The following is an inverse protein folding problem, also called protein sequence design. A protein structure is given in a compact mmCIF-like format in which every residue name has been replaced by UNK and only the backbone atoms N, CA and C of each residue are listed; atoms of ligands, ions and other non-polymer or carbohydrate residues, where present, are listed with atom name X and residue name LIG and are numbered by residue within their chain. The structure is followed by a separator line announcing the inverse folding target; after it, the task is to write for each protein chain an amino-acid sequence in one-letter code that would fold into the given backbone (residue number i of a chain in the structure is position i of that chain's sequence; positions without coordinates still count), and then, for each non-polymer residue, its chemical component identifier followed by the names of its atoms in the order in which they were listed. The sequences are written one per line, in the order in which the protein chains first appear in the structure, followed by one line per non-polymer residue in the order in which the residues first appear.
data_IF_661893143698
#
_entry.id   IF_661893143698
#
_cell.length_a   1.000
_cell.length_b   1.000
_cell.length_c   1.000
_cell.angle_alpha   90.00
_cell.angle_beta   90.00
_cell.angle_gamma   90.00
#
_symmetry.space_group_name_H-M   'P 1'
#
loop_
_entity.id
_entity.type
_entity.pdbx_description
1 polymer ?
#
# COMPACT_ATOMS: atom_id res chain seq x y z
N UNK A 1 3.57 9.11 -12.85
CA UNK A 1 1.64 9.44 -12.49
C UNK A 1 1.33 10.47 -14.25
N UNK A 2 0.19 10.25 -14.00
CA UNK A 2 -0.62 11.16 -15.12
C UNK A 2 -2.01 11.50 -14.49
N UNK A 3 -1.61 12.85 -15.64
CA UNK A 3 -2.58 13.93 -15.55
C UNK A 3 -3.36 13.94 -16.43
N UNK A 4 -4.65 14.05 -16.05
CA UNK A 4 -5.79 13.18 -17.30
C UNK A 4 -6.45 14.40 -17.03
N UNK A 5 -7.29 15.32 -18.43
CA UNK A 5 -7.70 16.16 -18.38
C UNK A 5 -9.32 15.72 -18.36
N UNK A 6 -10.26 16.82 -17.92
CA UNK A 6 -11.45 16.75 -18.05
C UNK A 6 -12.32 15.96 -19.90
N UNK A 7 -12.77 15.07 -19.69
CA UNK A 7 -13.05 15.35 -21.53
C UNK A 7 -14.28 15.86 -21.60
N UNK A 8 -14.42 16.94 -22.72
CA UNK A 8 -15.01 17.66 -23.48
C UNK A 8 -16.81 16.80 -22.63
N UNK A 9 -17.75 17.47 -22.46
CA UNK A 9 -19.08 17.59 -22.52
C UNK A 9 -19.43 16.52 -21.41
N UNK A 10 -18.65 16.05 -20.25
CA UNK A 10 -18.80 14.78 -19.47
C UNK A 10 -18.40 15.93 -18.17
N UNK A 11 -19.63 15.20 -16.94
CA UNK A 11 -18.99 15.84 -15.78
C UNK A 11 -18.35 15.15 -14.85
N UNK A 12 -16.97 14.72 -15.24
CA UNK A 12 -15.83 14.32 -14.88
C UNK A 12 -14.72 15.26 -14.96
N UNK A 13 -13.94 14.96 -13.46
CA UNK A 13 -13.39 16.56 -13.33
C UNK A 13 -11.77 16.25 -14.18
N UNK A 14 -10.61 16.96 -13.58
CA UNK A 14 -9.40 16.63 -13.82
C UNK A 14 -8.98 15.25 -12.73
N UNK A 15 -8.12 14.77 -13.23
CA UNK A 15 -7.83 13.31 -12.61
C UNK A 15 -6.26 13.21 -12.50
N UNK A 16 -5.91 12.58 -11.16
CA UNK A 16 -4.78 11.73 -11.60
C UNK A 16 -4.06 10.38 -11.20
N UNK A 17 -3.44 9.48 -12.04
CA UNK A 17 -3.52 8.84 -12.29
C UNK A 17 -2.10 7.82 -11.57
N UNK A 18 -2.28 6.86 -10.87
CA UNK A 18 -0.83 6.67 -10.33
C UNK A 18 -0.44 5.16 -10.82
N UNK A 19 0.49 5.05 -11.03
CA UNK A 19 0.84 4.06 -12.21
C UNK A 19 1.91 3.40 -11.64
N UNK A 20 2.48 3.26 -10.33
CA UNK A 20 3.56 2.50 -10.14
C UNK A 20 3.28 1.71 -8.93
N UNK A 21 2.60 0.65 -8.77
CA UNK A 21 1.62 -0.62 -7.90
C UNK A 21 1.91 -1.47 -9.03
N UNK A 22 2.97 -2.62 -8.53
CA UNK A 22 3.61 -3.79 -9.42
C UNK A 22 2.01 -4.91 -9.10
N UNK A 23 1.44 -5.60 -10.24
CA UNK A 23 0.44 -6.52 -9.61
C UNK A 23 0.91 -7.68 -9.00
N UNK A 24 -0.21 -7.92 -7.83
CA UNK A 24 0.06 -8.66 -6.69
C UNK A 24 -0.45 -10.26 -7.05
N UNK A 25 -0.25 -11.10 -6.40
CA UNK A 25 -0.54 -12.61 -6.96
C UNK A 25 -2.16 -12.83 -6.72
N UNK A 26 -2.88 -12.20 -5.50
CA UNK A 26 -4.14 -12.28 -4.86
C UNK A 26 -4.69 -10.97 -4.87
N UNK A 27 -6.42 -11.03 -4.93
CA UNK A 27 -7.17 -9.56 -4.86
C UNK A 27 -6.95 -9.05 -3.36
N UNK A 28 -6.77 -9.39 -2.52
CA UNK A 28 -6.43 -9.09 -1.29
C UNK A 28 -5.57 -8.18 -0.89
N UNK A 29 -4.08 -8.79 -1.67
CA UNK A 29 -2.78 -7.84 -1.99
C UNK A 29 -3.18 -6.50 -2.65
N UNK A 30 -4.25 -7.06 -3.82
CA UNK A 30 -4.24 -5.76 -4.89
C UNK A 30 -5.38 -4.70 -4.49
N UNK A 31 -6.37 -5.27 -3.65
CA UNK A 31 -7.54 -4.56 -2.78
C UNK A 31 -6.66 -3.39 -1.57
N UNK A 32 -5.58 -4.31 -1.26
CA UNK A 32 -4.55 -3.32 -0.16
C UNK A 32 -4.11 -2.56 -0.45
N UNK A 33 -2.75 -2.23 -1.63
CA UNK A 33 -2.29 -1.61 -2.18
C UNK A 33 -3.41 -0.55 -2.79
N UNK A 34 -4.69 -0.71 -3.39
CA UNK A 34 -5.90 0.30 -3.97
C UNK A 34 -6.30 1.35 -3.38
N UNK A 35 -6.52 0.85 -1.86
CA UNK A 35 -7.52 1.15 -0.84
C UNK A 35 -6.34 1.75 -0.09
N UNK A 36 -5.08 1.64 -0.17
CA UNK A 36 -3.83 2.37 0.24
C UNK A 36 -3.58 3.72 0.11
N UNK A 37 -3.10 3.79 -1.76
CA UNK A 37 -3.53 4.73 -2.26
C UNK A 37 -4.43 5.79 -2.12
N UNK A 38 -5.74 5.15 -1.95
CA UNK A 38 -7.20 5.83 -2.03
C UNK A 38 -7.08 6.62 -0.32
N UNK A 39 -6.58 6.25 0.65
CA UNK A 39 -6.51 6.30 1.90
C UNK A 39 -5.37 7.74 1.67
N UNK A 40 -4.45 7.32 1.52
CA UNK A 40 -3.23 8.57 1.36
C UNK A 40 -3.55 9.83 0.24
N UNK A 41 -4.39 9.58 -0.21
CA UNK A 41 -4.57 10.73 -1.38
C UNK A 41 -5.50 11.55 -0.42
N UNK A 42 -6.33 11.09 0.50
CA UNK A 42 -7.62 11.50 1.49
C UNK A 42 -6.58 12.49 3.00
N UNK A 43 -5.80 11.41 3.05
CA UNK A 43 -4.92 12.32 3.93
C UNK A 43 -4.24 13.43 3.38
N UNK A 44 -3.42 13.30 2.64
CA UNK A 44 -2.39 14.18 1.86
C UNK A 44 -3.38 15.42 1.52
N UNK A 45 -4.29 15.27 1.25
CA UNK A 45 -5.68 16.21 0.84
C UNK A 45 -6.06 17.07 2.43
N UNK A 46 -6.78 15.91 3.34
CA UNK A 46 -7.63 16.53 4.55
C UNK A 46 -6.52 17.22 5.49
N UNK A 47 -5.11 16.84 5.33
CA UNK A 47 -3.96 17.13 6.54
C UNK A 47 -2.94 18.20 5.79
N UNK A 48 -3.43 18.52 4.44
CA UNK A 48 -2.56 19.48 3.70
C UNK A 48 -0.83 19.56 3.50
N UNK A 49 -0.75 17.89 3.70
CA UNK A 49 0.58 17.16 3.52
C UNK A 49 1.59 17.95 2.71
N UNK A 50 2.27 18.73 2.74
CA UNK A 50 3.68 19.42 2.17
C UNK A 50 4.61 17.77 1.70
N UNK A 51 4.57 17.34 0.53
CA UNK A 51 5.27 15.43 0.20
C UNK A 51 6.64 15.95 -0.83
N UNK A 52 6.55 17.92 -0.93
CA UNK A 52 7.91 18.22 -1.92
C UNK A 52 8.83 17.43 -1.72
N UNK A 53 9.80 17.03 -2.85
CA UNK A 53 11.49 16.78 -3.01
C UNK A 53 11.39 16.98 -4.37
N UNK A 54 13.17 17.41 -4.15
CA UNK A 54 13.82 17.76 -5.73
C UNK A 54 13.48 16.36 -6.43
N UNK A 55 13.34 16.98 -7.93
CA UNK A 55 13.45 15.87 -8.76
C UNK A 55 14.30 15.07 -8.75
N UNK A 56 15.24 15.40 -9.24
CA UNK A 56 16.59 14.69 -9.14
C UNK A 56 16.75 13.61 -7.95
N UNK A 57 16.47 13.76 -6.36
CA UNK A 57 15.75 12.59 -5.38
C UNK A 57 14.86 12.09 -5.79
N UNK A 58 13.77 11.99 -6.25
CA UNK A 58 12.97 11.32 -6.69
C UNK A 58 13.42 10.07 -8.01
N UNK A 59 14.11 11.12 -8.89
CA UNK A 59 14.71 9.87 -9.81
C UNK A 59 15.71 9.08 -9.10
N UNK A 60 16.79 9.15 -8.17
CA UNK A 60 17.57 8.93 -7.40
C UNK A 60 17.15 7.57 -6.59
N UNK A 61 15.60 7.91 -6.21
CA UNK A 61 14.87 6.81 -5.62
C UNK A 61 14.30 6.16 -6.43
N UNK A 62 14.02 6.33 -7.63
CA UNK A 62 13.61 5.58 -8.28
C UNK A 62 14.62 4.08 -9.04
N UNK A 63 15.59 4.86 -9.82
CA UNK A 63 17.13 3.75 -9.65
C UNK A 63 17.16 2.92 -8.20
N UNK A 64 17.12 3.58 -6.96
CA UNK A 64 17.17 2.85 -5.74
C UNK A 64 16.02 1.54 -5.23
N UNK A 65 15.21 1.82 -6.11
CA UNK A 65 13.84 0.78 -5.80
C UNK A 65 13.67 -0.24 -6.74
N UNK A 66 14.66 -0.32 -7.91
CA UNK A 66 14.73 -1.55 -8.38
C UNK A 66 15.81 -2.16 -8.18
N UNK A 67 16.15 -1.98 -7.20
CA UNK A 67 17.81 -2.73 -6.40
C UNK A 67 17.17 -3.84 -5.97
N UNK A 68 17.15 -5.53 -5.56
CA UNK A 68 17.11 -6.59 -5.13
C UNK A 68 16.85 -6.14 -3.57
N UNK A 69 15.56 -6.46 -3.42
CA UNK A 69 15.67 -6.45 -2.01
C UNK A 69 15.48 -5.00 -1.13
N UNK A 70 15.22 -3.97 -2.02
CA UNK A 70 15.15 -2.30 -1.88
C UNK A 70 14.21 -2.20 -1.20
N UNK A 71 13.20 -3.00 -0.60
CA UNK A 71 11.96 -2.91 0.37
C UNK A 71 12.49 -2.70 1.55
N UNK A 72 13.72 -3.58 2.05
CA UNK A 72 14.52 -4.07 3.13
C UNK A 72 15.68 -3.14 3.55
N UNK A 73 16.45 -2.95 2.60
CA UNK A 73 17.34 -2.94 2.62
C UNK A 73 17.79 -1.66 1.91
N UNK A 74 17.35 -1.43 1.09
CA UNK A 74 17.10 0.36 0.60
C UNK A 74 16.82 1.13 1.42
N UNK A 75 17.50 2.46 1.22
CA UNK A 75 16.93 3.95 1.43
C UNK A 75 16.98 5.21 0.69
N UNK A 76 15.91 5.64 1.18
CA UNK A 76 14.80 6.53 0.00
C UNK A 76 15.28 7.67 0.38
N UNK A 77 14.97 8.78 -0.18
CA UNK A 77 15.26 10.10 -0.11
C UNK A 77 13.76 10.69 -0.14
N UNK A 78 13.20 11.07 1.71
CA UNK A 78 11.84 11.61 2.24
C UNK A 78 11.94 12.69 2.43
N UNK A 79 10.73 13.40 3.21
CA UNK A 79 10.55 14.73 3.67
C UNK A 79 10.21 13.53 4.67
N UNK A 80 10.88 14.89 5.63
CA UNK A 80 10.50 14.95 7.54
C UNK A 80 9.80 15.50 7.74
N UNK A 81 9.39 16.66 7.67
CA UNK A 81 8.57 18.14 7.97
C UNK A 81 7.44 18.14 6.87
N UNK A 82 6.55 16.90 6.82
CA UNK A 82 5.36 17.34 6.11
C UNK A 82 3.82 18.07 6.26
N UNK A 83 4.22 18.35 7.97
CA UNK A 83 2.94 18.89 8.26
C UNK A 83 3.28 20.62 7.99
N UNK A 84 2.06 21.28 8.24
CA UNK A 84 2.21 22.54 7.33
C UNK A 84 1.53 23.33 8.30
N UNK A 85 1.68 24.88 8.68
CA UNK A 85 0.79 25.95 9.49
C UNK A 85 -0.72 25.85 9.25
N UNK A 86 -1.04 25.31 8.00
CA UNK A 86 -2.58 24.76 7.91
C UNK A 86 -2.60 23.40 7.97
N UNK A 87 -1.94 22.53 8.96
CA UNK A 87 -2.24 21.21 9.23
C UNK A 87 -3.37 21.76 10.62
N UNK A 88 -4.32 20.20 10.36
CA UNK A 88 -5.09 20.26 11.46
C UNK A 88 -4.41 19.68 13.09
N UNK A 89 -4.34 20.28 14.32
CA UNK A 89 -3.98 19.73 15.36
C UNK A 89 -3.98 17.92 15.02
N UNK A 90 -2.95 17.71 14.81
CA UNK A 90 -2.88 15.88 14.89
C UNK A 90 -2.21 15.47 15.93
N UNK A 91 -2.70 15.08 17.43
CA UNK A 91 -1.86 14.27 18.28
C UNK A 91 -1.16 13.12 17.39
N UNK A 92 -0.65 12.62 16.72
CA UNK A 92 0.37 11.70 16.67
C UNK A 92 1.67 11.72 17.57
N UNK A 93 1.80 10.29 18.29
CA UNK A 93 2.57 10.13 19.10
C UNK A 93 4.37 10.86 17.97
N UNK A 94 5.17 11.19 18.72
CA UNK A 94 6.44 11.42 17.64
C UNK A 94 6.34 12.91 16.55
N UNK A 95 5.21 13.47 16.32
CA UNK A 95 5.32 14.70 16.17
C UNK A 95 6.23 15.88 16.94
N UNK A 96 7.21 16.57 16.58
CA UNK A 96 7.50 17.29 16.72
C UNK A 96 6.57 18.79 16.43
N UNK A 97 6.61 19.44 17.29
CA UNK A 97 5.03 20.85 16.88
C UNK A 97 5.56 21.37 15.37
N UNK A 98 5.03 21.82 14.56
CA UNK A 98 5.18 22.74 13.34
C UNK A 98 6.39 23.47 13.88
N UNK A 99 7.40 23.37 13.52
CA UNK A 99 8.67 24.33 13.67
C UNK A 99 8.17 25.46 12.55
N UNK A 100 7.97 26.80 13.12
CA UNK A 100 7.56 28.49 12.61
C UNK A 100 9.46 28.25 11.87
N UNK A 101 9.35 27.62 10.96
CA UNK A 101 11.13 27.66 10.57
C UNK A 101 10.81 28.51 8.92
N UNK A 102 11.52 29.46 9.43
CA UNK A 102 11.91 30.17 8.12
C UNK A 102 12.16 29.16 6.90
N UNK A 103 12.17 29.67 5.72
CA UNK A 103 12.25 28.91 4.52
C UNK A 103 13.54 28.96 4.21
N UNK A 104 14.33 28.55 4.87
CA UNK A 104 15.97 28.20 4.62
C UNK A 104 16.69 27.09 5.61
N UNK A 105 15.46 26.21 6.53
CA UNK A 105 16.18 24.95 6.72
C UNK A 105 16.28 23.72 5.38
N UNK A 106 17.65 23.73 5.17
CA UNK A 106 18.25 22.65 3.91
C UNK A 106 18.64 21.24 4.45
N UNK A 107 17.61 20.89 6.15
CA UNK A 107 17.66 19.78 6.26
C UNK A 107 16.15 19.02 6.18
N UNK A 108 15.34 19.68 5.38
CA UNK A 108 13.73 19.00 5.50
C UNK A 108 13.94 17.53 5.35
N UNK A 109 15.02 16.80 4.14
CA UNK A 109 15.25 15.71 3.12
C UNK A 109 15.88 14.70 4.14
N UNK A 110 15.72 13.68 3.80
CA UNK A 110 16.87 12.63 4.85
C UNK A 110 16.09 11.52 3.95
N UNK A 111 17.36 10.26 4.61
CA UNK A 111 17.05 8.76 3.91
C UNK A 111 16.40 7.90 4.82
N UNK A 112 15.21 7.75 4.02
CA UNK A 112 14.37 6.40 5.00
C UNK A 112 14.19 5.77 4.41
N UNK A 113 13.87 4.51 5.54
CA UNK A 113 14.08 3.38 4.54
C UNK A 113 12.23 2.82 4.32
N UNK A 114 12.04 2.12 3.78
CA UNK A 114 10.55 1.54 3.64
C UNK A 114 9.55 1.59 5.17
N UNK A 115 10.25 0.51 5.77
CA UNK A 115 9.99 0.44 7.02
C UNK A 115 9.60 2.05 7.99
N UNK A 116 10.65 3.26 7.89
CA UNK A 116 11.08 4.03 8.52
C UNK A 116 9.43 4.84 8.05
N UNK A 117 9.38 4.91 7.07
CA UNK A 117 8.16 5.65 6.02
C UNK A 117 6.51 5.05 6.38
N UNK A 118 6.67 4.15 6.12
CA UNK A 118 5.71 3.18 6.19
C UNK A 118 5.30 3.41 7.53
N UNK A 119 5.85 2.57 8.66
CA UNK A 119 5.29 2.47 10.34
C UNK A 119 5.78 3.89 10.96
N UNK A 120 7.04 4.83 10.31
CA UNK A 120 7.25 5.80 11.67
C UNK A 120 8.69 5.93 11.67
N UNK A 121 9.24 6.74 12.08
CA UNK A 121 10.41 6.50 13.24
C UNK A 121 10.71 7.67 14.00
N UNK A 122 10.75 6.82 15.46
CA UNK A 122 10.41 7.58 16.52
C UNK A 122 10.93 9.03 16.78
N UNK A 123 10.21 10.12 17.00
CA UNK A 123 11.65 11.02 17.16
C UNK A 123 11.60 12.15 15.52
N UNK A 124 11.45 11.14 14.45
CA UNK A 124 11.94 12.05 13.27
C UNK A 124 10.42 11.91 12.31
N UNK A 125 10.14 10.59 12.26
CA UNK A 125 8.50 11.08 11.39
C UNK A 125 7.42 10.12 11.50
N UNK A 126 6.30 10.47 11.43
CA UNK A 126 5.17 9.99 12.31
C UNK A 126 4.80 8.28 11.66
N UNK A 127 5.20 8.05 10.27
CA UNK A 127 5.21 7.22 9.11
C UNK A 127 3.35 7.08 8.40
N UNK A 128 3.51 6.64 7.43
CA UNK A 128 1.94 7.04 6.45
C UNK A 128 0.59 6.38 6.88
N UNK A 129 1.27 4.62 7.68
CA UNK A 129 0.41 4.36 8.06
C UNK A 129 -0.38 4.87 9.53
N UNK A 130 0.26 5.35 10.42
CA UNK A 130 0.09 6.07 11.60
C UNK A 130 -1.22 7.10 10.73
N UNK A 131 -0.78 7.95 10.27
CA UNK A 131 -1.65 9.24 9.31
C UNK A 131 -2.94 8.99 9.27
N UNK A 132 -2.50 7.77 8.35
CA UNK A 132 -3.93 6.92 7.89
C UNK A 132 -4.78 6.21 8.44
N UNK A 133 -4.65 5.74 9.65
CA UNK A 133 -5.25 5.27 10.92
C UNK A 133 -5.66 5.93 11.33
N UNK A 134 -4.99 7.29 12.30
CA UNK A 134 -5.58 8.48 12.78
C UNK A 134 -6.73 9.26 12.01
N UNK A 135 -6.48 9.33 10.45
CA UNK A 135 -7.63 10.15 9.44
C UNK A 135 -8.95 9.04 9.61
N UNK A 136 -8.74 7.44 9.07
CA UNK A 136 -9.51 6.64 9.02
C UNK A 136 -10.53 6.58 10.49
N UNK A 137 -9.62 6.83 11.82
CA UNK A 137 -10.82 6.75 13.09
C UNK A 137 -11.07 7.90 13.42
N UNK A 138 -11.03 8.91 12.65
CA UNK A 138 -12.04 10.07 12.72
C UNK A 138 -12.98 10.03 12.11
N UNK A 139 -13.39 8.96 10.95
CA UNK A 139 -14.57 9.55 10.18
C UNK A 139 -15.08 8.21 10.46
N UNK A 140 -17.19 8.55 10.17
CA UNK A 140 -17.50 7.52 10.99
C UNK A 140 -17.60 6.07 9.85
N UNK A 141 -16.94 5.51 9.82
CA UNK A 141 -16.98 3.94 9.30
C UNK A 141 -17.48 2.93 10.26
N UNK A 142 -17.98 1.97 9.53
CA UNK A 142 -18.49 0.72 10.01
C UNK A 142 -17.52 0.10 10.69
N UNK A 143 -17.74 -0.91 11.90
CA UNK A 143 -16.27 -1.84 12.25
C UNK A 143 -16.12 -2.92 11.28
N UNK A 144 -16.98 -3.48 10.47
CA UNK A 144 -16.54 -4.40 9.64
C UNK A 144 -15.44 -3.46 8.27
N UNK A 145 -15.76 -2.87 7.97
CA UNK A 145 -15.12 -1.75 7.48
C UNK A 145 -13.86 -1.36 7.88
N UNK A 146 -13.84 -1.05 8.67
CA UNK A 146 -12.69 -0.75 9.15
C UNK A 146 -11.75 -1.73 9.90
N UNK A 147 -12.23 -2.48 10.34
CA UNK A 147 -11.59 -4.53 10.25
C UNK A 147 -11.01 -4.57 9.17
N UNK A 148 -11.71 -4.66 8.05
CA UNK A 148 -11.05 -5.00 6.35
C UNK A 148 -9.94 -3.76 6.06
N UNK A 149 -10.08 -2.55 6.34
CA UNK A 149 -8.95 -1.77 6.35
C UNK A 149 -7.80 -2.02 7.27
N UNK A 150 -7.60 -2.47 8.78
CA UNK A 150 -7.09 -3.12 9.20
C UNK A 150 -6.16 -4.04 8.72
N UNK A 151 -6.85 -4.77 8.15
CA UNK A 151 -6.17 -5.61 7.47
C UNK A 151 -5.45 -5.55 6.09
N UNK A 152 -5.89 -4.61 5.53
CA UNK A 152 -4.81 -3.99 4.27
C UNK A 152 -3.65 -3.11 4.62
N UNK A 153 -3.90 -2.41 5.63
CA UNK A 153 -3.21 -1.53 6.28
C UNK A 153 -1.77 -2.59 7.06
N UNK A 154 -2.33 -3.30 7.76
CA UNK A 154 -1.60 -4.39 8.26
C UNK A 154 -0.17 -5.51 7.38
N UNK A 155 -1.06 -5.62 6.25
CA UNK A 155 -0.17 -6.28 5.58
C UNK A 155 1.07 -5.35 4.17
N UNK A 156 0.58 -4.22 5.02
CA UNK A 156 1.83 -3.29 3.69
C UNK A 156 2.49 -2.83 5.21
N UNK A 157 2.04 -2.71 6.05
CA UNK A 157 3.39 -2.60 7.75
C UNK A 157 3.67 -3.45 7.54
N UNK A 158 3.71 -5.05 7.63
CA UNK A 158 4.26 -6.32 7.97
C UNK A 158 5.29 -6.06 6.61
N UNK A 159 5.12 -5.96 5.00
CA UNK A 159 6.07 -6.11 4.04
C UNK A 159 7.00 -4.86 3.97
N UNK A 160 6.56 -3.68 4.61
CA UNK A 160 7.12 -2.35 5.24
C UNK A 160 8.69 -3.10 6.20
N UNK A 161 7.99 -3.65 7.52
CA UNK A 161 9.12 -4.12 7.94
C UNK A 161 9.92 -5.27 7.62
N UNK A 162 9.12 -6.14 6.65
CA UNK A 162 10.51 -7.09 6.06
C UNK A 162 9.70 -8.62 7.32
N UNK A 163 8.76 -8.55 8.03
CA UNK A 163 7.53 -9.52 8.25
C UNK A 163 7.33 -10.27 7.13
N UNK A 164 6.49 -9.78 6.52
CA UNK A 164 6.55 -10.73 5.36
C UNK A 164 7.19 -10.52 3.79
N UNK A 165 7.34 -11.33 3.10
CA UNK A 165 7.91 -10.82 1.82
C UNK A 165 7.17 -10.08 1.14
N UNK A 166 7.84 -9.51 0.24
CA UNK A 166 7.28 -9.13 -1.04
C UNK A 166 6.90 -10.18 -1.97
N UNK A 167 5.78 -10.06 -2.93
CA UNK A 167 5.77 -11.02 -4.19
C UNK A 167 7.15 -11.45 -4.59
N UNK A 168 8.18 -10.45 -5.22
CA UNK A 168 9.38 -10.59 -5.86
C UNK A 168 10.39 -11.44 -4.96
N UNK A 169 10.27 -11.10 -3.59
CA UNK A 169 11.25 -11.82 -2.95
C UNK A 169 10.77 -13.49 -2.07
N UNK A 170 9.23 -13.75 -2.70
CA UNK A 170 8.76 -15.10 -2.48
C UNK A 170 9.09 -15.91 -3.53
N UNK A 171 8.95 -15.10 -4.68
CA UNK A 171 9.68 -15.76 -6.47
C UNK A 171 10.40 -16.52 -6.26
N UNK A 172 11.73 -15.36 -5.80
CA UNK A 172 13.01 -15.76 -5.47
C UNK A 172 13.75 -16.70 -4.90
N UNK A 173 12.85 -16.90 -4.08
CA UNK A 173 13.18 -17.95 -2.56
C UNK A 173 12.74 -19.28 -3.12
N UNK A 174 11.77 -19.17 -3.72
CA UNK A 174 10.77 -19.87 -4.24
C UNK A 174 11.68 -21.24 -5.71
N UNK A 175 12.24 -20.14 -6.13
CA UNK A 175 13.21 -20.39 -7.48
C UNK A 175 14.30 -21.25 -7.15
N UNK A 176 15.03 -20.47 -6.18
CA UNK A 176 16.54 -20.83 -5.28
C UNK A 176 16.38 -22.30 -4.60
N UNK A 177 15.28 -22.49 -4.23
CA UNK A 177 14.97 -23.73 -3.59
C UNK A 177 14.86 -24.90 -4.70
N UNK A 178 14.43 -24.93 -5.74
CA UNK A 178 13.38 -25.79 -6.40
C UNK A 178 14.83 -26.75 -6.28
N UNK A 179 14.65 -28.26 -6.73
CA UNK A 179 15.82 -28.97 -6.65
C UNK A 179 16.25 -29.33 -8.17
N UNK A 180 15.61 -28.33 -9.36
CA UNK A 180 16.06 -28.50 -10.68
C UNK A 180 17.03 -27.30 -10.53
N UNK A 181 17.18 -26.12 -9.61
CA UNK A 181 18.29 -24.91 -9.67
C UNK A 181 18.90 -25.51 -9.88
N UNK A 182 20.04 -25.02 -10.47
CA UNK A 182 21.90 -24.99 -10.46
C UNK A 182 22.17 -24.09 -10.00
N UNK A 183 21.87 -23.09 -9.60
CA UNK A 183 22.10 -21.70 -9.22
C UNK A 183 23.54 -21.21 -10.13
N UNK A 184 23.04 -21.11 -11.56
CA UNK A 184 22.81 -20.99 -12.72
C UNK A 184 22.29 -19.29 -13.02
N UNK A 185 21.58 -19.01 -12.83
CA UNK A 185 20.70 -18.02 -12.67
C UNK A 185 19.50 -18.00 -14.06
N UNK A 186 19.02 -19.54 -14.46
CA UNK A 186 18.30 -19.92 -15.27
C UNK A 186 17.11 -20.57 -14.34
N UNK A 187 15.97 -20.16 -15.57
CA UNK A 187 14.68 -20.75 -14.99
C UNK A 187 14.29 -21.43 -16.02
N UNK A 188 14.77 -22.95 -15.66
CA UNK A 188 14.42 -23.90 -16.53
C UNK A 188 12.33 -23.99 -16.93
N UNK A 189 11.95 -24.52 -17.88
CA UNK A 189 10.42 -24.95 -18.18
C UNK A 189 9.88 -24.98 -17.10
N UNK A 190 10.82 -26.75 -16.61
CA UNK A 190 10.05 -27.31 -15.26
C UNK A 190 9.79 -26.26 -13.89
N UNK A 191 10.88 -25.55 -13.73
CA UNK A 191 10.80 -24.58 -12.52
C UNK A 191 9.79 -24.06 -12.40
N UNK A 192 9.36 -22.98 -13.66
CA UNK A 192 8.80 -22.22 -14.39
C UNK A 192 7.12 -22.94 -14.04
N UNK A 193 6.97 -23.72 -14.93
CA UNK A 193 5.49 -24.67 -14.46
C UNK A 193 5.34 -24.91 -12.73
N UNK A 194 6.78 -25.32 -11.85
CA UNK A 194 6.48 -25.40 -10.75
C UNK A 194 5.47 -24.11 -10.09
N UNK A 195 6.21 -23.21 -10.22
CA UNK A 195 6.01 -22.03 -9.86
C UNK A 195 4.95 -21.83 -9.89
N UNK A 196 4.28 -21.59 -11.52
CA UNK A 196 2.53 -20.94 -11.93
C UNK A 196 1.63 -21.91 -11.02
N UNK A 197 1.99 -23.36 -11.34
CA UNK A 197 0.86 -24.22 -10.46
C UNK A 197 0.41 -23.91 -9.15
N UNK A 198 1.91 -23.66 -8.43
CA UNK A 198 1.87 -23.26 -7.24
C UNK A 198 1.34 -22.06 -6.94
N UNK A 199 1.61 -21.30 -7.66
CA UNK A 199 0.83 -19.61 -7.27
C UNK A 199 -0.88 -19.90 -7.46
N UNK A 200 -1.12 -20.88 -8.88
CA UNK A 200 -2.60 -20.85 -9.07
C UNK A 200 -3.20 -21.41 -7.68
N UNK A 201 -2.35 -22.47 -6.99
CA UNK A 201 -2.88 -23.35 -5.74
C UNK A 201 -2.79 -22.05 -4.50
N UNK A 202 -2.33 -20.84 -4.15
CA UNK A 202 -2.49 -19.76 -3.73
C UNK A 202 -3.83 -19.68 -3.46
N UNK A 203 -3.65 -18.90 -4.69
CA UNK A 203 -4.95 -17.93 -5.54
C UNK A 203 -6.24 -18.66 -4.90
N UNK A 204 -6.02 -20.63 -5.49
CA UNK A 204 -7.55 -20.95 -5.41
C UNK A 204 -7.75 -21.33 -3.39
N UNK A 205 -6.67 -21.29 -2.55
CA UNK A 205 -6.45 -21.53 -1.68
C UNK A 205 -6.40 -22.65 -1.60
N UNK A 206 -5.91 -22.88 -1.97
CA UNK A 206 -5.80 -25.46 -2.02
C UNK A 206 -4.36 -24.57 -0.96
N UNK A 207 -3.85 -24.06 -0.95
CA UNK A 207 -2.24 -23.58 -0.38
C UNK A 207 -2.48 -22.86 0.34
N UNK A 208 -1.99 -22.46 1.67
CA UNK A 208 -1.27 -21.36 2.43
C UNK A 208 0.09 -20.90 2.30
N UNK A 209 -0.01 -19.63 1.99
CA UNK A 209 1.26 -19.23 2.24
C UNK A 209 2.06 -18.17 3.49
N UNK A 210 2.32 -18.59 3.98
CA UNK A 210 2.55 -17.41 5.69
C UNK A 210 3.16 -16.71 5.26
N UNK A 211 3.67 -17.31 4.77
CA UNK A 211 5.37 -15.91 4.10
C UNK A 211 4.79 -14.70 3.80
N UNK A 212 4.22 -14.83 2.61
CA UNK A 212 3.26 -13.51 1.81
C UNK A 212 2.56 -12.83 2.56
N UNK A 213 1.33 -13.78 3.64
CA UNK A 213 -0.16 -13.21 3.97
C UNK A 213 -0.14 -13.32 5.29
N UNK A 214 0.99 -13.92 5.88
CA UNK A 214 0.82 -13.97 7.58
C UNK A 214 -0.60 -15.28 8.13
N UNK A 215 -0.97 -14.96 9.20
CA UNK A 215 -1.60 -16.55 9.34
C UNK A 215 -2.95 -15.37 9.69
N UNK A 216 -3.36 -14.23 9.64
CA UNK A 216 -4.93 -13.64 9.21
C UNK A 216 -5.55 -13.97 7.95
N UNK A 217 -6.46 -14.95 8.23
CA UNK A 217 -7.82 -15.05 7.41
C UNK A 217 -8.73 -13.89 7.15
N UNK A 218 -8.83 -13.18 6.06
CA UNK A 218 -10.01 -11.97 5.58
C UNK A 218 -11.62 -12.88 5.97
N UNK A 219 -11.79 -11.98 6.43
CA UNK A 219 -13.05 -12.35 6.90
C UNK A 219 -14.02 -11.97 5.61
N UNK A 220 -13.70 -11.54 4.39
CA UNK A 220 -14.08 -11.14 3.81
C UNK A 220 -14.19 -11.88 2.23
N UNK A 221 -15.61 -12.55 3.03
CA UNK A 221 -16.19 -13.76 1.49
C UNK A 221 -16.52 -13.07 0.03
N UNK A 222 -16.54 -13.54 -1.08
CA UNK A 222 -16.73 -12.97 -2.49
C UNK A 222 -18.35 -12.55 -2.31
N UNK A 223 -19.23 -13.31 -1.14
CA UNK A 223 -20.69 -12.75 -1.02
C UNK A 223 -20.96 -11.30 -0.75
N UNK A 224 -21.57 -10.09 -1.81
CA UNK A 224 -22.21 -9.05 -1.37
C UNK A 224 -22.79 -9.04 -0.51
N UNK A 225 -22.40 -8.93 0.86
CA UNK A 225 -23.40 -8.60 2.32
C UNK A 225 -24.67 -8.36 1.78
N UNK A 226 -25.79 -9.05 1.95
CA UNK A 226 -27.45 -8.76 1.65
C UNK A 226 -27.67 -7.38 1.91
N UNK A 227 -27.35 -6.88 2.72
CA UNK A 227 -27.51 -5.19 3.26
C UNK A 227 -27.12 -4.10 1.68
N UNK A 228 -26.27 -4.52 1.13
CA UNK A 228 -25.73 -3.72 -0.09
C UNK A 228 -26.67 -3.96 -1.57
N UNK A 229 -27.42 -5.26 -1.57
CA UNK A 229 -28.04 -6.21 -2.49
C UNK A 229 -29.16 -5.10 -2.16
N UNK A 230 -30.14 -5.38 -0.94
CA UNK A 230 -31.07 -4.60 -0.66
C UNK A 230 -30.89 -2.80 -1.16
N UNK A 231 -30.04 -2.29 -0.73
CA UNK A 231 -29.95 -1.00 -0.97
C UNK A 231 -29.84 -0.56 -2.52
N UNK A 232 -29.39 -1.42 -3.32
CA UNK A 232 -29.73 -1.78 -5.43
C UNK A 232 -31.41 -1.52 -5.27
N UNK A 233 -32.30 -1.83 -4.75
CA UNK A 233 -33.46 -1.81 -5.51
C UNK A 233 -33.51 -2.81 -6.27
N UNK A 234 -33.51 -4.20 -6.14
CA UNK A 234 -34.02 -4.99 -7.39
C UNK A 234 -35.28 -5.95 -7.20
N UNK A 235 -36.52 -5.13 -7.07
CA UNK A 235 -37.83 -5.99 -6.66
C UNK A 235 -37.98 -6.95 -7.54
N UNK A 236 -37.63 -8.24 -6.34
CA UNK A 236 -37.93 -9.10 -7.36
C UNK A 236 -39.75 -9.62 -6.99
N UNK A 237 -40.14 -9.02 -8.16
CA UNK A 237 -41.96 -9.71 -8.39
C UNK A 237 -42.63 -11.18 -8.27
N UNK A 238 -43.03 -11.16 -7.14
CA UNK A 238 -43.67 -12.61 -6.33
C UNK A 238 -44.83 -13.00 -7.60
N UNK A 239 -45.21 -13.54 -8.44
CA UNK A 239 -45.72 -14.39 -9.21
C UNK A 239 -46.86 -15.09 -8.03
N UNK A 240 -47.69 -14.67 -8.13
CA UNK A 240 -48.94 -15.47 -6.76
C UNK A 240 -49.53 -16.53 -7.73
N UNK A 241 -49.88 -17.53 -7.67
CA UNK A 241 -50.97 -18.76 -7.47
C UNK A 241 -51.82 -18.40 -7.50
#
# INVERSE_FOLDING_TARGET
MRFKPPPPNTSIGWRVEFRTPEIQMTEFENAAYVVFVVLLTRVVLSYRLNLLIPISKADANMEAAQKRDAVRTGKFWFRRDILTSSSPPISTPGLASPSTGTMLDHNFLTQMSINEIINGKEGEFPGLIPLIRTFVSSMDVDVDTQCTIQQYLNLIEKRASGELMTTARWIRSFIMSHPDYRSDSVVSDRINYDLLVHMSRIQKGDVGCPELFGTSASKTNDRVPSAILKASGAQTSQSGE
#
